data_IF_967133252316
#
_entry.id   IF_967133252316
#
_cell.length_a   1.000
_cell.length_b   1.000
_cell.length_c   1.000
_cell.angle_alpha   90.00
_cell.angle_beta   90.00
_cell.angle_gamma   90.00
#
_symmetry.space_group_name_H-M   'P 1'
#
loop_
_entity.id
_entity.type
_entity.pdbx_description
1 polymer ?
#
# COMPACT_ATOMS: atom_id res chain seq x y z
N UNK A 1 20.83 8.14 -13.55
CA UNK A 1 19.77 8.30 -12.60
C UNK A 1 19.89 8.18 -11.52
N UNK A 2 19.76 8.81 -10.36
CA UNK A 2 19.89 8.13 -9.33
C UNK A 2 18.41 8.68 -8.47
N UNK A 3 18.16 7.70 -7.92
CA UNK A 3 16.86 7.65 -7.54
C UNK A 3 16.36 7.55 -5.79
N UNK A 4 16.23 8.14 -4.85
CA UNK A 4 15.92 7.61 -3.42
C UNK A 4 14.78 6.79 -3.05
N UNK A 5 14.73 5.84 -2.52
CA UNK A 5 14.09 5.21 -1.81
C UNK A 5 13.85 5.54 -0.12
N UNK A 6 12.48 6.21 0.09
CA UNK A 6 12.73 6.94 1.67
C UNK A 6 13.31 6.23 2.50
N UNK A 7 12.59 4.58 2.69
CA UNK A 7 12.98 3.88 3.73
C UNK A 7 13.49 2.18 3.36
N UNK A 8 14.38 1.67 3.31
CA UNK A 8 14.98 0.25 3.51
C UNK A 8 13.79 -0.66 4.13
N UNK A 9 13.11 -0.23 5.12
CA UNK A 9 12.63 -1.49 6.08
C UNK A 9 11.05 -2.41 5.74
N UNK A 10 10.76 -1.38 4.46
CA UNK A 10 9.60 -2.20 4.13
C UNK A 10 10.36 -3.07 2.94
N UNK A 11 8.68 -4.47 2.87
CA UNK A 11 9.25 -5.30 1.61
C UNK A 11 8.90 -4.33 0.42
N UNK A 12 8.60 -3.52 0.60
CA UNK A 12 8.23 -2.58 -0.44
C UNK A 12 8.93 -2.06 -1.33
N UNK A 13 10.39 -1.73 -0.74
CA UNK A 13 11.31 -1.05 -0.98
C UNK A 13 12.15 -1.92 -1.60
N UNK A 14 12.82 -3.05 -0.87
CA UNK A 14 13.92 -4.12 -1.73
C UNK A 14 12.92 -4.31 -3.09
N UNK A 15 11.45 -4.46 -2.86
CA UNK A 15 10.68 -5.06 -4.45
C UNK A 15 10.83 -3.75 -5.75
N UNK A 16 10.56 -2.58 -4.89
CA UNK A 16 10.80 -1.39 -6.01
C UNK A 16 12.58 -1.50 -6.29
N UNK A 17 13.49 -1.45 -5.42
CA UNK A 17 14.79 -1.57 -5.56
C UNK A 17 15.10 -2.23 -6.76
N UNK A 18 14.60 -3.69 -6.61
CA UNK A 18 14.64 -4.66 -7.91
C UNK A 18 14.35 -4.29 -9.22
N UNK A 19 12.87 -3.54 -9.44
CA UNK A 19 12.53 -2.70 -10.55
C UNK A 19 13.04 -1.58 -11.14
N UNK A 20 14.07 -1.38 -10.06
CA UNK A 20 14.44 0.06 -10.63
C UNK A 20 16.71 -0.31 -10.39
N UNK A 21 16.59 -1.64 -10.76
CA UNK A 21 17.86 -2.39 -10.66
C UNK A 21 19.15 -1.86 -11.62
N UNK A 22 18.63 -1.04 -12.76
CA UNK A 22 19.70 -0.38 -13.61
C UNK A 22 19.78 0.72 -13.41
N UNK A 23 19.47 1.13 -12.39
CA UNK A 23 19.24 2.65 -11.35
C UNK A 23 20.44 2.96 -10.15
N UNK A 24 20.87 4.04 -9.92
CA UNK A 24 21.32 4.22 -8.86
C UNK A 24 20.83 4.30 -7.60
N UNK A 25 20.06 3.39 -6.87
CA UNK A 25 19.25 3.31 -5.91
C UNK A 25 20.43 4.20 -4.50
N UNK A 26 19.47 4.88 -3.69
CA UNK A 26 19.80 5.58 -2.32
C UNK A 26 18.73 5.01 -2.10
N UNK A 27 18.88 4.41 -0.06
CA UNK A 27 18.08 4.13 0.64
C UNK A 27 18.28 5.26 1.54
N UNK A 28 17.08 6.11 2.03
CA UNK A 28 16.95 7.18 2.98
C UNK A 28 17.68 7.02 3.75
N UNK A 29 16.94 6.51 4.93
CA UNK A 29 16.97 5.90 5.83
C UNK A 29 18.47 5.21 6.61
N UNK A 30 19.08 4.77 5.35
CA UNK A 30 20.38 4.72 5.64
C UNK A 30 21.19 5.21 6.22
N UNK A 31 21.26 6.73 5.56
CA UNK A 31 22.33 7.73 5.51
C UNK A 31 21.65 8.32 6.96
N UNK A 32 23.17 9.00 7.39
CA UNK A 32 22.62 9.72 8.88
C UNK A 32 22.15 10.87 8.46
N UNK A 33 22.45 11.39 7.63
CA UNK A 33 21.48 12.78 7.04
C UNK A 33 20.14 13.22 6.74
N UNK A 34 19.83 11.82 6.64
CA UNK A 34 18.31 11.42 5.96
C UNK A 34 17.27 11.65 7.50
N UNK A 35 16.26 12.90 6.73
CA UNK A 35 15.30 13.34 8.23
C UNK A 35 14.33 11.68 8.69
N UNK A 36 14.35 12.47 9.76
CA UNK A 36 13.31 11.20 10.65
C UNK A 36 11.70 11.88 10.37
N UNK A 37 11.77 11.13 10.30
CA UNK A 37 9.61 10.73 10.08
C UNK A 37 8.67 12.17 10.56
N UNK A 38 9.16 12.55 12.02
CA UNK A 38 8.87 13.65 13.21
C UNK A 38 9.56 14.76 12.63
N UNK A 39 9.96 14.98 11.89
CA UNK A 39 10.56 16.37 11.26
C UNK A 39 9.48 17.15 11.08
N UNK A 40 9.47 18.45 11.57
CA UNK A 40 8.48 19.79 11.34
C UNK A 40 8.77 19.97 9.86
N UNK A 41 9.76 20.23 9.30
CA UNK A 41 10.33 20.70 7.89
C UNK A 41 10.78 19.18 7.04
N UNK A 42 10.13 17.86 6.82
CA UNK A 42 10.27 16.72 6.39
C UNK A 42 10.44 16.92 5.04
N UNK A 43 9.88 17.46 4.29
CA UNK A 43 9.58 17.77 2.88
C UNK A 43 11.11 18.74 2.56
N UNK A 44 11.57 20.08 3.59
CA UNK A 44 12.22 20.60 2.84
C UNK A 44 13.87 20.04 3.24
N UNK A 45 13.94 18.52 4.39
CA UNK A 45 14.53 18.04 4.38
C UNK A 45 15.14 17.12 3.66
N UNK A 46 14.26 16.45 3.19
CA UNK A 46 14.63 15.62 2.07
C UNK A 46 14.53 16.20 0.63
N UNK A 47 14.28 17.25 0.35
CA UNK A 47 14.90 17.91 -0.58
C UNK A 47 16.39 18.42 -0.56
N UNK A 48 16.48 19.20 0.68
CA UNK A 48 18.05 19.11 0.88
C UNK A 48 18.69 18.10 0.60
N UNK A 49 18.38 16.68 0.78
CA UNK A 49 19.26 15.74 1.09
C UNK A 49 19.28 15.30 -0.34
N UNK A 50 18.34 15.24 -1.28
CA UNK A 50 17.78 15.14 -2.42
C UNK A 50 19.19 15.79 -3.03
N UNK A 51 19.02 17.42 -2.76
CA UNK A 51 20.14 17.79 -3.69
C UNK A 51 21.60 17.27 -3.62
N UNK A 52 21.74 17.65 -2.24
CA UNK A 52 23.08 17.11 -1.73
C UNK A 52 23.71 15.31 -2.13
N UNK A 53 22.70 14.79 -2.43
CA UNK A 53 23.33 13.59 -3.23
C UNK A 53 22.66 13.37 -4.35
N UNK A 54 22.33 14.24 -5.53
CA UNK A 54 21.82 14.62 -6.40
C UNK A 54 21.19 13.22 -7.48
N UNK A 55 19.89 13.58 -6.28
CA UNK A 55 18.90 12.42 -6.91
C UNK A 55 17.50 13.77 -7.38
N UNK A 56 17.70 12.61 -8.50
CA UNK A 56 16.58 13.17 -9.33
C UNK A 56 15.17 12.52 -9.33
N UNK A 57 14.58 11.75 -8.35
CA UNK A 57 13.45 10.42 -8.44
C UNK A 57 13.68 10.37 -6.99
N UNK A 58 12.47 10.63 -6.63
CA UNK A 58 12.30 10.28 -5.42
C UNK A 58 10.49 9.18 -5.15
N UNK A 59 11.01 7.88 -4.06
CA UNK A 59 9.85 7.77 -3.99
C UNK A 59 9.87 6.98 -2.21
N UNK A 60 8.43 7.11 -2.07
CA UNK A 60 8.44 7.22 -0.66
C UNK A 60 7.63 5.73 -0.50
N UNK A 61 8.43 5.38 0.57
CA UNK A 61 8.12 4.45 1.05
C UNK A 61 7.33 4.54 2.49
N UNK A 62 7.31 5.18 3.01
CA UNK A 62 6.76 5.65 4.84
C UNK A 62 5.53 6.47 4.03
N UNK A 63 4.78 5.62 5.13
CA UNK A 63 3.09 6.26 4.69
C UNK A 63 3.50 8.01 5.57
N UNK A 64 4.45 8.20 5.92
CA UNK A 64 4.31 9.83 6.82
C UNK A 64 5.27 10.68 5.62
N UNK A 65 5.69 10.12 4.93
CA UNK A 65 6.57 11.07 3.52
C UNK A 65 5.42 11.28 2.59
N UNK A 66 4.30 10.41 2.17
CA UNK A 66 3.21 11.31 1.43
C UNK A 66 2.50 12.17 1.59
N UNK A 67 1.87 12.55 2.56
CA UNK A 67 1.23 14.27 2.72
C UNK A 67 2.40 15.03 2.56
N UNK A 68 3.34 15.22 3.38
CA UNK A 68 4.39 16.92 3.20
C UNK A 68 5.34 16.59 1.82
N UNK A 69 5.52 15.41 1.35
CA UNK A 69 6.14 15.37 -0.09
C UNK A 69 4.54 16.03 -1.31
N UNK A 70 3.87 15.12 -1.55
CA UNK A 70 2.27 15.86 -2.00
C UNK A 70 2.24 17.17 -1.88
N UNK A 71 2.29 17.56 -0.61
CA UNK A 71 2.55 19.38 -0.84
C UNK A 71 3.12 19.87 -1.14
N UNK A 72 4.53 19.65 -1.29
CA UNK A 72 5.81 20.63 -1.66
C UNK A 72 5.83 19.78 -2.51
N UNK A 73 5.25 19.08 -3.96
CA UNK A 73 5.35 19.06 -5.18
C UNK A 73 6.10 19.98 -6.04
N UNK A 74 5.22 21.12 -5.87
CA UNK A 74 5.71 22.11 -7.03
C UNK A 74 7.68 22.46 -6.60
N UNK A 75 7.35 22.44 -5.14
CA UNK A 75 9.26 22.84 -4.37
C UNK A 75 9.99 22.17 -5.64
N UNK A 76 10.00 20.58 -5.40
CA UNK A 76 10.84 19.88 -5.83
C UNK A 76 10.86 20.01 -7.17
N UNK A 77 9.89 20.34 -8.05
CA UNK A 77 9.83 20.43 -9.68
C UNK A 77 10.63 21.65 -9.86
N UNK A 78 10.51 22.67 -8.90
CA UNK A 78 11.59 24.07 -9.49
C UNK A 78 13.37 23.19 -9.25
N UNK A 79 13.25 22.36 -8.90
CA UNK A 79 15.25 21.73 -9.09
C UNK A 79 14.82 20.53 -9.87
N UNK A 80 13.81 20.17 -10.65
CA UNK A 80 13.89 18.70 -11.05
C UNK A 80 13.79 18.00 -10.99
N UNK A 81 13.51 17.53 -9.57
CA UNK A 81 13.46 16.59 -8.42
C UNK A 81 11.71 15.82 -9.22
N UNK A 82 11.58 14.79 -8.88
CA UNK A 82 10.46 14.11 -9.25
C UNK A 82 10.23 13.21 -8.35
N UNK A 83 8.91 13.68 -7.70
CA UNK A 83 8.23 12.86 -6.26
C UNK A 83 7.50 11.90 -7.57
N UNK A 84 7.61 10.66 -7.27
CA UNK A 84 7.34 9.17 -7.86
C UNK A 84 5.54 8.96 -6.68
N UNK A 85 4.90 10.02 -6.92
CA UNK A 85 3.73 9.85 -6.06
C UNK A 85 2.57 10.44 -7.11
N UNK A 86 0.74 9.83 -7.30
CA UNK A 86 0.04 10.58 -7.50
C UNK A 86 -0.88 11.16 -6.30
N UNK A 87 -1.51 12.08 -6.88
CA UNK A 87 -3.14 12.61 -5.77
C UNK A 87 -3.81 11.21 -4.84
N UNK A 88 -3.92 10.24 -5.95
CA UNK A 88 -4.47 8.92 -5.43
C UNK A 88 -3.96 8.26 -5.02
N UNK A 89 -3.91 8.09 -3.39
CA UNK A 89 -3.20 6.91 -2.52
C UNK A 89 -3.82 5.51 -2.64
N UNK A 90 -5.30 5.35 -2.94
CA UNK A 90 -5.85 4.26 -3.32
C UNK A 90 -6.99 4.34 -5.04
N UNK A 91 -5.80 3.84 -5.81
CA UNK A 91 -6.34 3.64 -6.95
C UNK A 91 -7.74 2.99 -7.94
N UNK A 92 -7.53 1.88 -6.98
CA UNK A 92 -9.03 0.62 -7.14
C UNK A 92 -9.41 -0.26 -5.60
N UNK A 93 -10.61 0.14 -5.12
CA UNK A 93 -11.06 -0.86 -4.45
C UNK A 93 -12.53 -1.26 -4.56
N UNK A 94 -12.49 -2.43 -4.01
CA UNK A 94 -13.37 -3.35 -4.92
C UNK A 94 -14.60 -4.04 -3.36
N UNK A 95 -14.76 -3.12 -2.87
CA UNK A 95 -15.57 -4.19 -1.28
C UNK A 95 -16.57 -4.92 -1.88
N UNK A 96 -16.84 -5.91 -0.82
CA UNK A 96 -17.82 -6.17 -0.91
C UNK A 96 -19.37 -6.16 -0.45
N UNK A 97 -18.61 -5.50 0.88
CA UNK A 97 -19.79 -4.49 1.99
C UNK A 97 -18.37 -3.74 2.56
N UNK A 98 -19.38 -2.27 3.56
CA UNK A 98 -18.18 -1.31 4.38
C UNK A 98 -19.48 -1.28 5.48
N UNK A 99 -18.49 -1.60 6.61
CA UNK A 99 -19.21 -1.48 7.99
C UNK A 99 -18.77 -0.42 8.53
N UNK A 100 -19.49 0.15 9.49
CA UNK A 100 -19.37 1.40 10.58
C UNK A 100 -19.19 1.55 11.68
N UNK A 101 -19.89 0.25 12.26
CA UNK A 101 -19.94 0.22 13.58
C UNK A 101 -19.21 -1.87 13.95
N UNK A 102 -19.39 -2.48 14.94
CA UNK A 102 -18.92 -3.57 15.30
C UNK A 102 -20.33 -4.49 14.97
N UNK A 103 -21.49 -3.60 15.23
CA UNK A 103 -22.54 -4.55 15.04
C UNK A 103 -23.08 -4.64 13.18
N UNK A 104 -22.70 -3.95 12.93
CA UNK A 104 -22.67 -3.56 11.40
C UNK A 104 -21.70 -4.67 10.56
N UNK A 105 -20.40 -5.41 11.66
CA UNK A 105 -19.50 -5.55 10.39
C UNK A 105 -19.95 -7.03 11.00
N UNK A 106 -20.40 -7.23 12.15
CA UNK A 106 -20.55 -8.74 12.32
C UNK A 106 -22.05 -8.86 11.05
N UNK A 107 -23.36 -8.16 11.34
CA UNK A 107 -23.98 -8.41 10.54
C UNK A 107 -23.27 -8.60 9.16
N UNK A 108 -22.71 -7.54 8.47
CA UNK A 108 -22.25 -7.94 7.41
C UNK A 108 -21.25 -8.62 7.34
N UNK A 109 -20.18 -9.27 7.65
CA UNK A 109 -19.71 -10.52 7.79
C UNK A 109 -20.60 -11.85 7.73
N UNK A 110 -21.80 -12.25 8.26
CA UNK A 110 -22.57 -13.01 8.01
C UNK A 110 -23.54 -12.73 6.86
N UNK A 111 -23.97 -12.09 6.58
CA UNK A 111 -25.08 -11.59 5.16
C UNK A 111 -23.63 -11.95 4.05
N UNK A 112 -22.51 -11.89 3.99
CA UNK A 112 -21.61 -12.18 2.93
C UNK A 112 -21.52 -13.66 3.00
N UNK A 113 -21.99 -14.70 3.83
CA UNK A 113 -21.60 -16.34 3.76
C UNK A 113 -20.92 -16.73 4.64
N UNK A 114 -19.96 -15.70 5.20
CA UNK A 114 -19.39 -16.75 6.48
C UNK A 114 -20.45 -17.80 7.46
N UNK A 115 -19.79 -18.94 7.87
CA UNK A 115 -18.40 -19.40 7.50
C UNK A 115 -18.18 -20.06 5.92
N UNK A 116 -19.19 -20.19 4.96
CA UNK A 116 -18.81 -21.00 3.84
C UNK A 116 -18.15 -20.14 2.62
N UNK A 117 -17.80 -18.76 2.91
CA UNK A 117 -17.61 -17.51 2.56
C UNK A 117 -16.03 -17.66 2.77
N UNK A 118 -15.04 -17.30 2.32
CA UNK A 118 -13.95 -16.21 2.66
C UNK A 118 -14.02 -14.87 2.29
N UNK A 119 -13.61 -14.47 3.74
CA UNK A 119 -13.95 -12.85 3.68
C UNK A 119 -12.55 -12.35 4.39
N UNK A 120 -12.16 -11.01 3.82
CA UNK A 120 -11.14 -10.34 4.32
C UNK A 120 -11.82 -9.06 4.87
N UNK A 121 -10.88 -8.50 5.33
CA UNK A 121 -10.89 -7.03 6.10
C UNK A 121 -9.68 -5.97 5.88
N UNK A 122 -10.20 -5.05 5.67
CA UNK A 122 -9.33 -3.73 5.18
C UNK A 122 -10.12 -2.07 5.63
N UNK A 123 -8.97 -2.10 5.91
CA UNK A 123 -8.85 -0.36 6.73
C UNK A 123 -9.59 0.39 5.28
N UNK A 124 -10.79 1.34 5.43
CA UNK A 124 -11.27 2.07 4.51
C UNK A 124 -10.39 2.98 3.91
N UNK A 125 -9.53 3.33 4.59
CA UNK A 125 -8.68 4.67 4.00
C UNK A 125 -7.94 3.62 3.32
N UNK A 126 -7.57 2.37 3.09
CA UNK A 126 -6.79 1.76 2.30
C UNK A 126 -5.46 1.18 3.02
N UNK A 127 -5.29 1.81 4.24
CA UNK A 127 -3.96 1.59 5.49
C UNK A 127 -3.76 0.12 5.42
N UNK A 128 -2.18 -0.45 5.86
CA UNK A 128 -2.03 -1.96 6.06
C UNK A 128 -2.76 -2.97 4.98
N UNK A 129 -2.07 -4.23 5.53
CA UNK A 129 -2.82 -5.40 4.95
C UNK A 129 -4.52 -5.44 4.53
N UNK A 130 -4.97 -6.54 3.61
CA UNK A 130 -6.06 -7.71 4.17
C UNK A 130 -6.18 -8.79 4.88
N UNK A 131 -6.89 -8.46 6.13
CA UNK A 131 -6.53 -9.28 7.51
C UNK A 131 -7.85 -10.69 6.62
N UNK A 132 -7.62 -11.86 6.84
CA UNK A 132 -8.72 -13.15 6.28
C UNK A 132 -9.40 -13.88 7.64
N UNK A 133 -10.58 -13.68 7.71
CA UNK A 133 -11.03 -14.47 8.95
C UNK A 133 -11.09 -15.81 8.67
N UNK A 134 -10.34 -16.37 9.73
CA UNK A 134 -9.99 -17.76 9.58
C UNK A 134 -10.32 -18.50 11.13
N UNK A 135 -11.06 -19.41 11.11
CA UNK A 135 -11.86 -19.79 12.85
C UNK A 135 -11.04 -21.15 13.44
N UNK A 136 -9.52 -21.28 12.23
CA UNK A 136 -8.77 -22.29 12.60
C UNK A 136 -8.26 -21.81 13.27
N UNK A 137 -7.52 -20.15 13.16
CA UNK A 137 -6.17 -20.07 13.74
C UNK A 137 -6.64 -19.35 15.46
N UNK A 138 -6.38 -20.66 16.33
CA UNK A 138 -6.89 -20.94 18.02
C UNK A 138 -5.15 -20.01 18.67
N UNK A 139 -4.17 -19.26 17.91
CA UNK A 139 -3.09 -19.16 18.86
C UNK A 139 -3.03 -17.38 18.92
N UNK A 140 -3.45 -16.74 19.72
CA UNK A 140 -3.15 -15.50 19.78
C UNK A 140 -1.51 -14.77 19.66
N UNK A 141 -0.83 -15.65 19.92
CA UNK A 141 0.44 -15.45 20.40
C UNK A 141 1.12 -14.37 19.13
N UNK A 142 0.46 -14.67 17.50
CA UNK A 142 1.05 -13.93 16.33
C UNK A 142 0.38 -13.10 16.09
N UNK A 143 -0.17 -11.73 17.15
CA UNK A 143 -0.52 -11.07 16.94
C UNK A 143 -0.11 -9.85 16.71
N UNK A 144 1.66 -9.71 17.56
CA UNK A 144 2.85 -8.70 17.10
C UNK A 144 3.44 -8.78 16.35
N UNK A 145 3.28 -9.85 15.04
CA UNK A 145 3.53 -10.04 13.59
C UNK A 145 2.62 -10.03 12.58
N UNK A 146 2.57 -8.53 11.86
CA UNK A 146 1.77 -8.19 10.62
C UNK A 146 0.55 -8.95 10.31
N UNK A 147 -0.26 -8.98 11.11
CA UNK A 147 -1.56 -10.12 11.56
C UNK A 147 -1.89 -10.26 9.83
N UNK A 148 -1.87 -11.13 9.16
CA UNK A 148 -2.69 -11.65 8.22
C UNK A 148 -3.97 -12.22 8.47
N UNK A 149 -4.31 -12.66 9.79
CA UNK A 149 -5.56 -13.38 9.77
C UNK A 149 -5.80 -13.43 11.18
N UNK A 150 -7.06 -13.86 11.45
CA UNK A 150 -7.97 -13.78 12.62
C UNK A 150 -8.87 -14.51 12.63
N UNK A 151 -9.61 -15.14 13.69
CA UNK A 151 -10.62 -15.53 14.02
C UNK A 151 -11.95 -14.60 14.31
N UNK A 152 -12.93 -15.50 13.70
CA UNK A 152 -14.64 -14.61 13.81
C UNK A 152 -14.42 -14.00 15.45
N UNK A 153 -14.28 -14.41 16.13
CA UNK A 153 -14.31 -14.67 17.77
C UNK A 153 -13.27 -13.03 18.32
N UNK A 154 -12.18 -13.21 17.75
CA UNK A 154 -10.87 -12.44 17.28
C UNK A 154 -11.45 -10.90 17.12
N UNK A 155 -11.85 -11.11 16.00
CA UNK A 155 -12.79 -9.75 15.84
C UNK A 155 -13.16 -8.63 16.76
N UNK A 156 -14.51 -9.09 17.59
CA UNK A 156 -14.97 -8.70 18.20
C UNK A 156 -13.64 -8.40 19.58
N UNK A 157 -12.55 -8.78 19.59
CA UNK A 157 -11.59 -7.97 21.06
C UNK A 157 -11.21 -7.12 20.06
N UNK A 158 -10.43 -6.99 18.86
CA UNK A 158 -10.03 -6.56 18.00
C UNK A 158 -10.12 -5.10 17.18
N UNK A 159 -11.81 -4.75 17.25
CA UNK A 159 -13.10 -4.08 16.89
C UNK A 159 -13.77 -3.56 17.39
N UNK A 160 -14.39 -3.72 18.57
CA UNK A 160 -15.21 -3.39 19.49
C UNK A 160 -14.63 -2.65 20.11
N UNK A 161 -14.20 -1.40 20.07
CA UNK A 161 -13.43 -0.19 20.51
C UNK A 161 -14.54 1.06 20.43
N UNK A 162 -14.27 1.67 20.94
CA UNK A 162 -15.14 3.51 21.40
C UNK A 162 -14.73 4.05 19.99
N UNK A 163 -14.01 4.38 19.14
CA UNK A 163 -13.26 4.56 17.96
C UNK A 163 -13.42 3.47 16.76
N UNK A 164 -14.75 3.09 16.26
CA UNK A 164 -14.93 2.52 15.16
C UNK A 164 -14.57 2.69 13.96
N UNK A 165 -12.97 1.99 13.40
CA UNK A 165 -12.84 2.97 12.22
C UNK A 165 -13.85 2.02 10.91
N UNK A 166 -13.88 2.49 9.72
CA UNK A 166 -14.99 2.02 8.72
C UNK A 166 -13.76 0.73 7.97
N UNK A 167 -14.55 -0.16 8.25
CA UNK A 167 -13.76 -1.38 7.30
C UNK A 167 -15.13 -2.31 6.32
N UNK A 168 -13.66 -1.94 5.66
CA UNK A 168 -13.97 -2.89 4.22
C UNK A 168 -14.05 -4.51 4.27
N UNK A 169 -14.91 -5.12 3.70
CA UNK A 169 -15.20 -6.31 3.35
C UNK A 169 -14.61 -6.78 2.10
N UNK A 170 -13.80 -8.19 2.39
CA UNK A 170 -13.87 -8.19 0.50
C UNK A 170 -14.18 -9.86 0.73
N UNK A 171 -14.88 -10.36 -0.18
CA UNK A 171 -15.30 -11.66 -0.65
C UNK A 171 -13.88 -12.54 -1.51
N UNK A 172 -13.34 -13.49 -1.00
CA UNK A 172 -12.49 -14.19 -1.79
C UNK A 172 -12.49 -15.30 -2.18
N UNK A 173 -11.56 -16.07 -3.22
CA UNK A 173 -11.86 -17.38 -3.36
C UNK A 173 -10.99 -18.40 -2.75
N UNK A 174 -9.87 -17.99 -2.82
CA UNK A 174 -9.03 -19.60 -2.51
C UNK A 174 -7.93 -18.32 -1.59
N UNK A 175 -6.48 -17.93 -2.45
CA UNK A 175 -6.18 -16.59 -1.01
C UNK A 175 -5.80 -15.85 -1.67
N UNK A 176 -5.69 -14.61 -0.74
CA UNK A 176 -5.49 -12.98 -1.37
C UNK A 176 -3.75 -13.13 -1.41
N UNK A 177 -2.94 -12.94 -2.83
CA UNK A 177 -1.88 -12.62 -3.05
C UNK A 177 -1.80 -11.01 -2.85
N UNK A 178 -0.15 -10.87 -2.93
CA UNK A 178 -0.16 -9.60 -2.50
C UNK A 178 1.38 -9.39 -3.98
N UNK A 179 1.02 -8.59 -4.72
CA UNK A 179 2.40 -8.23 -5.74
C UNK A 179 2.32 -6.50 -6.02
N UNK A 180 3.24 -6.00 -6.97
CA UNK A 180 3.77 -4.92 -6.85
C UNK A 180 3.72 -4.15 -7.95
N UNK A 181 3.08 -3.75 -8.60
CA UNK A 181 3.60 -2.42 -9.96
C UNK A 181 4.07 -1.12 -9.70
N UNK A 182 4.91 -1.03 -10.50
CA UNK A 182 5.98 0.24 -10.73
C UNK A 182 5.13 0.88 -12.43
N UNK A 183 4.83 2.23 -11.67
CA UNK A 183 4.16 3.26 -13.32
C UNK A 183 5.38 4.48 -13.27
N UNK A 184 5.64 4.17 -14.25
CA UNK A 184 6.66 5.12 -15.29
C UNK A 184 6.03 6.47 -15.67
N UNK A 185 6.95 7.32 -15.72
CA UNK A 185 6.84 8.64 -16.55
C UNK A 185 6.00 8.68 -17.22
N UNK A 186 6.07 7.83 -18.10
CA UNK A 186 6.05 7.12 -19.64
C UNK A 186 4.76 6.32 -20.08
N UNK A 187 4.08 6.11 -18.66
CA UNK A 187 3.38 5.13 -18.48
C UNK A 187 3.58 3.94 -18.34
N UNK A 188 4.73 3.40 -18.40
CA UNK A 188 4.99 2.05 -18.53
C UNK A 188 4.81 1.45 -17.19
N UNK A 189 4.30 0.40 -17.23
CA UNK A 189 4.17 -0.44 -16.22
C UNK A 189 4.99 -1.89 -16.21
N UNK A 190 5.90 -1.46 -15.11
CA UNK A 190 6.77 -2.77 -14.50
C UNK A 190 5.68 -3.60 -13.57
N UNK A 191 5.88 -4.77 -13.65
CA UNK A 191 5.33 -5.68 -12.88
C UNK A 191 6.54 -6.48 -11.96
N UNK A 192 5.98 -6.70 -10.51
CA UNK A 192 7.41 -7.16 -10.27
C UNK A 192 7.41 -8.71 -10.04
N UNK A 193 5.86 -9.12 -10.52
CA UNK A 193 5.77 -10.99 -10.68
C UNK A 193 4.74 -11.16 -12.54
N UNK A 194 5.37 -11.95 -12.54
CA UNK A 194 3.95 -12.18 -13.80
C UNK A 194 2.91 -13.05 -13.58
N UNK A 195 2.23 -11.99 -14.06
CA UNK A 195 0.14 -11.97 -13.72
C UNK A 195 -0.02 -12.74 -14.53
N UNK A 196 -1.20 -13.64 -14.77
CA UNK A 196 -1.97 -13.99 -16.27
C UNK A 196 -2.08 -13.06 -16.47
N UNK A 197 -2.49 -13.17 -18.03
CA UNK A 197 -2.71 -12.24 -18.96
C UNK A 197 -3.92 -11.40 -18.96
N UNK A 198 -5.20 -11.66 -18.27
CA UNK A 198 -6.48 -11.34 -17.88
C UNK A 198 -6.17 -9.86 -16.73
N UNK A 199 -5.95 -10.71 -15.42
CA UNK A 199 -5.42 -10.00 -14.76
C UNK A 199 -4.22 -9.03 -14.90
N UNK A 200 -3.30 -8.92 -15.68
CA UNK A 200 -2.62 -7.94 -16.29
C UNK A 200 -3.02 -7.15 -17.35
N UNK A 201 -4.35 -7.36 -18.16
CA UNK A 201 -4.94 -6.79 -18.77
C UNK A 201 -5.96 -5.82 -18.16
N UNK A 202 -6.32 -6.31 -17.17
CA UNK A 202 -7.42 -5.61 -16.18
C UNK A 202 -6.37 -4.53 -15.13
N UNK A 203 -5.33 -4.96 -15.11
CA UNK A 203 -4.47 -3.98 -14.06
C UNK A 203 -4.40 -2.98 -14.74
N UNK A 204 -3.29 -2.65 -15.76
CA UNK A 204 -3.19 -2.12 -17.07
C UNK A 204 -4.42 -1.31 -17.72
N UNK A 205 -5.75 -1.49 -17.43
CA UNK A 205 -6.83 -1.10 -17.96
C UNK A 205 -7.50 0.31 -16.61
N UNK A 206 -7.15 -0.28 -15.08
CA UNK A 206 -7.67 0.46 -14.22
C UNK A 206 -6.26 1.39 -14.24
N UNK A 207 -5.27 1.02 -14.44
CA UNK A 207 -4.32 2.36 -13.98
C UNK A 207 -4.43 2.97 -15.48
N UNK A 208 -4.19 2.58 -16.44
CA UNK A 208 -4.56 3.92 -17.39
C UNK A 208 -5.71 4.95 -17.52
N UNK A 209 -6.80 4.41 -16.88
CA UNK A 209 -8.18 5.19 -16.86
C UNK A 209 -7.59 6.60 -16.05
N UNK A 210 -6.42 6.25 -14.95
CA UNK A 210 -6.24 7.18 -13.63
C UNK A 210 -4.80 8.16 -13.97
N UNK A 211 -4.31 7.82 -15.00
CA UNK A 211 -3.31 8.61 -15.27
C UNK A 211 -2.15 9.26 -14.20
N UNK A 212 -1.66 7.89 -13.21
CA UNK A 212 -1.38 7.69 -12.12
C UNK A 212 0.28 7.38 -12.73
N UNK A 213 1.37 7.80 -11.64
CA UNK A 213 2.69 8.07 -11.09
C UNK A 213 3.25 7.35 -10.05
N UNK A 214 4.50 6.05 -10.17
CA UNK A 214 4.94 5.76 -8.48
C UNK A 214 4.48 4.41 -8.45
N UNK A 215 4.66 4.23 -7.60
CA UNK A 215 4.94 2.39 -6.87
C UNK A 215 3.71 1.69 -5.74
N UNK A 216 3.10 0.64 -6.76
CA UNK A 216 1.48 0.34 -5.90
C UNK A 216 1.56 -0.96 -5.23
N UNK A 217 0.70 -1.58 -4.63
CA UNK A 217 0.77 -2.65 -4.16
C UNK A 217 -0.80 -3.24 -4.75
N UNK A 218 -1.00 -4.27 -5.29
CA UNK A 218 -1.86 -4.86 -5.27
C UNK A 218 -2.28 -6.23 -4.81
N UNK A 219 -3.59 -6.22 -3.77
CA UNK A 219 -4.18 -7.17 -3.26
C UNK A 219 -5.16 -7.81 -4.08
N UNK A 220 -5.38 -9.29 -5.29
CA UNK A 220 -5.66 -9.77 -5.70
C UNK A 220 -6.43 -11.04 -4.87
N UNK A 221 -7.07 -11.69 -5.54
CA UNK A 221 -7.16 -13.08 -5.52
C UNK A 221 -7.07 -13.94 -7.20
N UNK A 222 -7.22 -15.03 -7.46
CA UNK A 222 -6.89 -15.75 -8.60
C UNK A 222 -8.00 -15.50 -9.93
N UNK A 223 -8.96 -14.17 -9.41
CA UNK A 223 -9.91 -14.06 -10.59
C UNK A 223 -10.19 -12.62 -10.43
N UNK A 224 -9.74 -11.75 -9.50
CA UNK A 224 -10.49 -10.28 -9.21
C UNK A 224 -8.91 -9.89 -8.58
N UNK A 225 -9.00 -8.69 -9.42
CA UNK A 225 -8.16 -7.55 -8.07
C UNK A 225 -9.04 -6.96 -6.90
N UNK A 226 -9.05 -7.04 -5.61
CA UNK A 226 -9.40 -6.40 -4.54
C UNK A 226 -9.19 -5.08 -4.47
N UNK A 227 -7.86 -4.85 -4.44
CA UNK A 227 -7.74 -3.42 -3.82
C UNK A 227 -5.57 -3.29 -4.93
N UNK A 228 -6.18 -1.83 -4.92
CA UNK A 228 -4.64 -0.98 -5.43
C UNK A 228 -4.46 0.24 -5.01
N UNK A 229 -3.58 0.18 -4.23
CA UNK A 229 -2.57 1.51 -3.23
C UNK A 229 -1.46 1.99 -3.64
N UNK A 230 -1.09 2.68 -3.16
CA UNK A 230 0.02 3.16 -2.77
C UNK A 230 0.98 2.41 -2.13
N UNK A 231 2.04 1.64 -1.95
CA UNK A 231 2.64 1.25 -1.58
C UNK A 231 3.38 1.03 -0.31
N UNK A 232 3.08 2.89 0.54
CA UNK A 232 3.60 3.19 1.21
C UNK A 232 2.27 3.03 2.12
N UNK A 233 1.12 2.24 1.78
CA UNK A 233 -0.21 2.62 2.52
C UNK A 233 0.45 1.28 3.28
N UNK A 234 1.02 0.08 2.75
CA UNK A 234 0.82 -1.00 3.08
C UNK A 234 2.33 -1.12 4.30
N UNK A 235 2.95 -0.46 4.50
CA UNK A 235 3.85 -0.35 5.29
C UNK A 235 3.14 0.30 6.43
#
# INVERSE_FOLDING_TARGET
MKVLITSHQFEASGKLAYLLMDLEVVFGDLSVDFPKVESVSLAHEILKFSLDNCITHIYPTRFEDLAPLKKSQILFDEFDIKIMLSTDEVIFNNPSAEAESYSSLSSKILSLGYPNQNIALGNADGKGGLISIDDNIKNFSNIWNQIKSVSFIQIGKLFNQSNFENIQLYTFKTEIKKSFVLIREDQKIDFFEDFDNDLQSEIKRIILDKNVLGFYVIDYDEEKILRIKNAALSC
#
